data_IF_704741501414
#
_entry.id   IF_704741501414
#
_cell.length_a   1.000
_cell.length_b   1.000
_cell.length_c   1.000
_cell.angle_alpha   90.00
_cell.angle_beta   90.00
_cell.angle_gamma   90.00
#
_symmetry.space_group_name_H-M   'P 1'
#
loop_
_entity.id
_entity.type
_entity.pdbx_description
1 polymer ?
#
# COMPACT_ATOMS: atom_id res chain seq x y z
N UNK A 1 -5.17 -20.36 -15.28
CA UNK A 1 -6.01 -20.23 -13.90
C UNK A 1 -5.05 -19.43 -13.13
N UNK A 2 -5.77 -18.23 -13.41
CA UNK A 2 -5.34 -17.21 -11.83
C UNK A 2 -6.80 -16.22 -11.12
N UNK A 3 -6.44 -16.35 -10.35
CA UNK A 3 -7.52 -15.49 -9.62
C UNK A 3 -7.40 -14.08 -9.31
N UNK A 4 -7.81 -13.06 -9.95
CA UNK A 4 -8.23 -11.78 -10.03
C UNK A 4 -9.29 -12.09 -9.02
N UNK A 5 -8.95 -11.08 -7.67
CA UNK A 5 -10.36 -10.94 -7.33
C UNK A 5 -10.72 -9.89 -7.80
N UNK A 6 -11.95 -10.35 -8.35
CA UNK A 6 -13.26 -9.52 -8.69
C UNK A 6 -14.83 -9.45 -7.73
N UNK A 7 -14.95 -8.52 -7.36
CA UNK A 7 -16.40 -8.81 -6.20
C UNK A 7 -17.53 -9.41 -7.27
N UNK A 8 -17.83 -10.12 -6.34
CA UNK A 8 -19.13 -11.02 -7.72
C UNK A 8 -20.14 -10.51 -6.69
N UNK A 9 -21.06 -9.83 -7.20
CA UNK A 9 -22.65 -9.18 -7.07
C UNK A 9 -23.70 -10.71 -6.85
N UNK A 10 -24.29 -11.11 -6.23
CA UNK A 10 -24.92 -12.22 -6.40
C UNK A 10 -26.17 -11.48 -6.56
N UNK A 11 -26.94 -11.43 -7.97
CA UNK A 11 -27.83 -10.45 -8.39
C UNK A 11 -28.97 -11.95 -8.05
N UNK A 12 -30.37 -11.98 -6.82
CA UNK A 12 -30.99 -12.95 -6.64
C UNK A 12 -32.21 -11.76 -7.26
N UNK A 13 -33.21 -12.10 -8.50
CA UNK A 13 -34.11 -11.79 -8.82
C UNK A 13 -35.14 -12.44 -8.12
N UNK A 14 -36.41 -11.66 -7.21
CA UNK A 14 -37.25 -12.19 -6.93
C UNK A 14 -38.14 -11.31 -7.79
N UNK A 15 -39.31 -12.37 -8.69
CA UNK A 15 -40.16 -11.30 -8.91
C UNK A 15 -41.42 -10.90 -8.41
N UNK A 16 -41.28 -9.51 -8.59
CA UNK A 16 -42.92 -8.57 -7.76
C UNK A 16 -42.34 -7.18 -8.33
N UNK A 17 -43.56 -6.64 -8.86
CA UNK A 17 -43.90 -5.33 -9.56
C UNK A 17 -44.19 -4.66 -8.52
N UNK A 18 -42.28 -3.54 -8.41
CA UNK A 18 -42.73 -2.19 -7.95
C UNK A 18 -40.95 -1.67 -8.24
N UNK A 19 -40.52 -1.39 -8.91
CA UNK A 19 -38.54 -0.84 -9.52
C UNK A 19 -38.44 -0.22 -9.12
N UNK A 20 -38.29 0.67 -8.31
CA UNK A 20 -37.25 2.03 -7.90
C UNK A 20 -35.92 1.82 -6.64
N UNK A 21 -35.93 0.77 -6.02
CA UNK A 21 -34.85 0.44 -4.90
C UNK A 21 -34.01 -0.33 -5.40
N UNK A 22 -32.82 -0.66 -6.11
CA UNK A 22 -31.78 -1.55 -6.10
C UNK A 22 -31.08 -1.24 -4.96
N UNK A 23 -31.06 -2.34 -3.67
CA UNK A 23 -30.67 -2.78 -2.06
C UNK A 23 -29.34 -3.64 -2.62
N UNK A 24 -28.06 -3.06 -2.66
CA UNK A 24 -27.09 -3.80 -2.26
C UNK A 24 -26.86 -4.21 -1.06
N UNK A 25 -27.16 -5.23 -0.87
CA UNK A 25 -26.70 -5.77 0.66
C UNK A 25 -25.26 -5.89 0.95
N UNK A 26 -24.56 -5.48 1.24
CA UNK A 26 -23.15 -5.55 1.58
C UNK A 26 -22.69 -6.73 2.65
N UNK A 27 -22.34 -7.47 2.89
CA UNK A 27 -22.53 -8.42 4.43
C UNK A 27 -21.17 -8.93 4.67
N UNK A 28 -20.92 -7.68 5.14
CA UNK A 28 -19.38 -7.46 5.93
C UNK A 28 -19.40 -7.81 7.96
N UNK A 29 -18.38 -8.18 8.10
CA UNK A 29 -18.02 -8.33 9.26
C UNK A 29 -18.64 -7.35 10.84
N UNK A 30 -19.39 -7.63 11.39
CA UNK A 30 -20.34 -7.07 12.33
C UNK A 30 -19.71 -5.85 13.09
N UNK A 31 -19.37 -4.79 12.38
CA UNK A 31 -19.48 -2.87 13.03
C UNK A 31 -20.62 -2.48 11.85
N UNK A 32 -20.60 -1.68 12.32
CA UNK A 32 -22.06 -1.04 12.36
C UNK A 32 -21.47 0.49 10.94
N UNK A 33 -22.47 -0.65 10.07
CA UNK A 33 -22.68 0.08 8.98
C UNK A 33 -22.93 1.50 9.06
N UNK A 34 -21.93 2.83 8.52
CA UNK A 34 -22.64 4.00 8.59
C UNK A 34 -23.59 3.60 7.50
N UNK A 35 -24.72 4.34 7.66
CA UNK A 35 -25.53 4.51 6.55
C UNK A 35 -25.05 6.10 6.11
N UNK A 36 -24.33 5.64 4.99
CA UNK A 36 -23.82 7.04 3.91
C UNK A 36 -24.09 7.32 3.10
N UNK A 37 -24.98 8.35 3.03
CA UNK A 37 -25.96 8.87 1.89
C UNK A 37 -25.05 9.77 1.15
N UNK A 38 -24.96 9.30 0.00
CA UNK A 38 -24.02 10.11 -1.14
C UNK A 38 -23.78 9.52 -2.08
N UNK A 39 -23.57 10.07 -3.37
CA UNK A 39 -22.78 9.56 -4.78
C UNK A 39 -21.62 9.20 -4.66
N UNK A 40 -20.86 8.21 -5.70
CA UNK A 40 -19.66 7.94 -6.46
C UNK A 40 -18.97 9.64 -5.83
N UNK A 41 -19.31 10.82 -5.88
CA UNK A 41 -18.54 11.65 -6.22
C UNK A 41 -17.94 12.16 -4.05
N UNK A 42 -19.07 11.95 -3.37
CA UNK A 42 -19.16 11.92 -2.25
C UNK A 42 -18.35 11.25 -1.32
N UNK A 43 -18.21 9.96 -2.06
CA UNK A 43 -16.85 9.12 -1.35
C UNK A 43 -15.58 9.37 -0.55
N UNK A 44 -15.01 10.49 -1.16
CA UNK A 44 -13.83 11.25 -0.40
C UNK A 44 -14.44 11.80 0.77
N UNK A 45 -14.63 12.54 0.56
CA UNK A 45 -15.39 13.57 1.90
C UNK A 45 -16.02 12.28 3.15
N UNK A 46 -16.69 11.98 2.86
CA UNK A 46 -17.07 10.78 3.23
C UNK A 46 -15.70 10.02 4.67
N UNK A 47 -15.14 9.62 3.53
CA UNK A 47 -13.88 8.81 4.42
C UNK A 47 -13.29 10.65 4.96
N UNK A 48 -12.79 11.36 4.62
CA UNK A 48 -12.15 12.22 5.46
C UNK A 48 -12.75 12.74 6.58
N UNK A 49 -13.93 12.73 6.46
CA UNK A 49 -14.81 12.73 7.66
C UNK A 49 -14.71 11.68 8.83
N UNK A 50 -14.73 10.60 7.72
CA UNK A 50 -15.08 8.93 8.93
C UNK A 50 -14.26 9.58 10.19
N UNK A 51 -12.67 9.43 9.49
CA UNK A 51 -11.08 9.42 9.55
C UNK A 51 -10.88 10.33 11.03
N UNK A 52 -11.35 11.58 10.29
CA UNK A 52 -11.24 12.96 11.66
C UNK A 52 -12.40 12.28 12.79
N UNK A 53 -13.57 12.30 12.72
CA UNK A 53 -14.11 11.49 13.79
C UNK A 53 -13.62 10.17 14.76
N UNK A 54 -13.15 9.82 13.51
CA UNK A 54 -12.52 8.28 14.50
C UNK A 54 -11.35 8.80 15.06
N UNK A 55 -10.78 9.13 14.33
CA UNK A 55 -9.64 9.64 15.26
C UNK A 55 -9.41 10.66 16.39
N UNK A 56 -10.64 11.72 16.43
CA UNK A 56 -11.12 12.31 17.69
C UNK A 56 -11.28 11.09 18.94
N UNK A 57 -12.30 10.22 18.71
CA UNK A 57 -12.85 9.43 19.56
C UNK A 57 -12.17 8.48 19.79
N UNK A 58 -11.18 8.31 19.10
CA UNK A 58 -9.69 7.25 19.95
C UNK A 58 -8.19 8.26 20.62
N UNK A 59 -8.66 9.78 20.40
CA UNK A 59 -7.99 10.15 21.35
C UNK A 59 -6.34 10.92 20.64
N UNK A 60 -6.49 10.89 18.93
CA UNK A 60 -5.31 11.70 18.01
C UNK A 60 -6.18 13.03 17.34
N UNK A 61 -5.00 12.99 17.49
CA UNK A 61 -4.98 14.87 16.60
C UNK A 61 -5.09 14.78 15.27
N UNK A 62 -4.96 15.11 14.23
CA UNK A 62 -5.61 14.79 12.52
C UNK A 62 -5.28 16.05 12.47
N UNK A 63 -5.77 17.18 12.97
CA UNK A 63 -6.35 18.60 12.76
C UNK A 63 -5.00 19.14 11.94
N UNK A 64 -3.59 18.71 12.03
CA UNK A 64 -2.62 19.29 11.02
C UNK A 64 -2.39 18.54 9.84
N UNK A 65 -2.96 17.68 9.51
CA UNK A 65 -2.87 16.60 8.34
C UNK A 65 -4.25 17.08 7.23
N UNK A 66 -3.54 17.49 6.05
CA UNK A 66 -4.51 17.65 4.93
C UNK A 66 -5.24 16.70 4.89
N UNK A 67 -6.77 16.92 3.83
CA UNK A 67 -7.32 16.22 3.22
C UNK A 67 -6.56 15.17 2.30
N UNK A 68 -6.42 15.15 1.55
CA UNK A 68 -5.17 14.33 1.04
C UNK A 68 -4.41 13.57 1.81
N UNK A 69 -3.87 13.90 2.60
CA UNK A 69 -2.94 13.18 3.56
C UNK A 69 -3.93 12.31 4.40
N UNK A 70 -4.94 12.68 4.13
CA UNK A 70 -6.19 11.48 5.40
C UNK A 70 -6.36 10.48 4.48
N UNK A 71 -6.30 10.37 3.33
CA UNK A 71 -7.00 9.82 2.51
C UNK A 71 -6.24 8.70 1.15
N UNK A 72 -5.33 9.78 0.54
CA UNK A 72 -4.16 9.20 -0.05
C UNK A 72 -2.69 9.00 0.13
N UNK A 73 -2.21 7.94 -0.08
CA UNK A 73 -0.74 7.39 0.29
C UNK A 73 0.05 8.52 -0.19
N UNK A 74 0.79 8.61 0.68
CA UNK A 74 2.07 10.19 0.60
C UNK A 74 3.09 9.38 0.70
N UNK A 75 4.12 9.24 -0.34
CA UNK A 75 5.11 8.52 -0.65
C UNK A 75 6.37 9.10 -0.87
N UNK A 76 7.04 9.40 0.67
CA UNK A 76 8.39 9.88 0.12
C UNK A 76 9.69 9.55 0.34
N UNK A 77 10.47 9.75 -0.48
CA UNK A 77 11.63 8.62 -1.04
C UNK A 77 12.94 9.09 -0.59
N UNK A 78 13.91 9.12 0.66
CA UNK A 78 15.07 9.25 1.34
C UNK A 78 16.25 8.22 0.24
N UNK A 79 16.72 9.02 -0.64
CA UNK A 79 17.82 8.51 -1.05
C UNK A 79 19.13 8.23 -0.54
N UNK A 80 19.82 7.12 -0.43
CA UNK A 80 19.36 5.96 -1.71
C UNK A 80 18.75 4.92 -1.78
N UNK A 81 18.08 4.53 -0.59
CA UNK A 81 17.47 3.45 -0.35
C UNK A 81 16.40 3.26 0.46
N UNK A 82 15.81 4.29 1.01
CA UNK A 82 14.66 4.52 2.03
C UNK A 82 12.97 4.88 1.13
N UNK A 83 12.37 4.07 0.86
CA UNK A 83 10.93 4.60 0.77
C UNK A 83 9.55 4.38 2.15
N UNK A 84 9.23 5.63 2.22
CA UNK A 84 7.99 5.91 3.05
C UNK A 84 6.78 6.07 2.73
N UNK A 85 5.91 4.72 2.51
CA UNK A 85 4.58 4.77 2.32
C UNK A 85 3.27 5.53 3.64
N UNK A 86 3.05 6.66 3.43
CA UNK A 86 3.09 7.03 4.74
C UNK A 86 1.42 7.12 4.67
N UNK A 87 0.54 6.73 6.21
CA UNK A 87 -0.84 6.91 5.92
C UNK A 87 -0.87 7.78 7.85
N UNK A 88 -2.18 8.52 8.10
CA UNK A 88 -2.45 9.25 9.38
C UNK A 88 -2.12 8.14 10.21
N UNK A 89 -2.67 6.98 9.86
CA UNK A 89 -2.64 5.84 10.97
C UNK A 89 -1.29 4.56 11.15
N UNK A 90 -0.76 5.21 10.26
CA UNK A 90 0.44 4.06 10.27
C UNK A 90 1.42 4.14 8.44
N UNK A 91 2.66 3.70 9.04
CA UNK A 91 3.88 4.03 8.06
C UNK A 91 4.02 3.04 7.53
N UNK A 92 4.31 2.21 6.10
CA UNK A 92 5.28 1.03 5.81
C UNK A 92 6.68 2.20 5.14
N UNK A 93 7.79 1.51 5.83
CA UNK A 93 9.40 2.16 5.25
C UNK A 93 9.64 0.87 5.21
N UNK A 94 10.53 0.73 3.44
CA UNK A 94 10.77 0.13 2.86
C UNK A 94 12.23 0.32 2.83
N UNK A 95 13.34 -0.50 3.27
CA UNK A 95 14.72 -0.57 3.19
C UNK A 95 15.12 -1.29 1.65
N UNK A 96 15.63 -0.98 0.86
CA UNK A 96 16.59 -1.87 -0.20
C UNK A 96 18.22 -1.40 0.32
N UNK A 97 18.95 -2.68 0.70
CA UNK A 97 20.08 -2.53 0.81
C UNK A 97 20.78 -3.37 0.16
N UNK A 98 21.77 -2.85 -0.48
CA UNK A 98 23.14 -3.63 -1.28
C UNK A 98 23.45 -5.25 -0.73
N UNK A 99 23.48 -6.05 -1.72
CA UNK A 99 24.21 -7.29 -1.11
C UNK A 99 25.86 -7.52 -0.68
N UNK A 100 26.27 -7.40 0.61
CA UNK A 100 27.87 -7.38 0.74
C UNK A 100 28.73 -7.44 -0.40
N UNK A 101 28.24 -8.71 -0.84
CA UNK A 101 29.04 -9.49 -1.99
C UNK A 101 28.73 -9.36 -3.47
N UNK A 102 27.16 -9.13 -4.00
CA UNK A 102 26.39 -9.59 -5.09
C UNK A 102 25.93 -8.61 -5.50
N UNK A 103 26.35 -8.10 -6.73
CA UNK A 103 25.28 -6.73 -6.76
C UNK A 103 24.07 -6.97 -7.60
N UNK A 104 23.81 -8.04 -7.42
CA UNK A 104 22.58 -8.60 -8.38
C UNK A 104 21.67 -8.69 -6.84
N UNK A 105 22.12 -8.52 -6.01
CA UNK A 105 20.71 -8.95 -4.90
C UNK A 105 20.51 -7.81 -3.75
N UNK A 106 19.42 -7.74 -3.71
CA UNK A 106 19.02 -6.61 -2.70
C UNK A 106 18.40 -7.41 -1.12
N UNK A 107 18.63 -6.59 -0.05
CA UNK A 107 18.01 -7.04 0.75
C UNK A 107 17.23 -6.07 0.98
N UNK A 108 15.85 -6.92 1.21
CA UNK A 108 14.60 -5.95 1.14
C UNK A 108 14.30 -6.16 2.54
N UNK A 109 14.27 -4.95 3.19
CA UNK A 109 13.42 -4.29 4.86
C UNK A 109 12.49 -3.70 5.01
N UNK A 110 11.10 -4.54 5.26
CA UNK A 110 10.02 -4.19 5.30
C UNK A 110 9.42 -3.57 6.88
N UNK A 111 9.00 -2.54 7.23
CA UNK A 111 8.67 -2.29 8.54
C UNK A 111 7.55 -1.57 8.42
N UNK A 112 6.68 -1.83 9.62
CA UNK A 112 5.40 -0.80 9.56
C UNK A 112 5.09 -0.25 11.17
N UNK A 113 4.78 1.13 10.71
CA UNK A 113 4.42 1.64 12.26
C UNK A 113 3.54 2.26 12.17
N UNK A 114 2.79 1.85 13.29
CA UNK A 114 1.23 1.87 13.40
C UNK A 114 0.69 2.57 14.42
N UNK A 115 -0.30 3.56 14.33
CA UNK A 115 -1.03 3.89 15.82
C UNK A 115 -1.88 2.16 16.64
N UNK A 116 -1.92 2.02 17.20
CA UNK A 116 -2.70 1.70 18.36
C UNK A 116 -4.29 0.82 17.93
N UNK A 117 -4.62 -0.18 17.46
CA UNK A 117 -5.96 -0.45 17.31
C UNK A 117 -6.94 0.71 15.99
N UNK A 118 -5.70 0.98 14.79
CA UNK A 118 -6.41 1.44 13.73
C UNK A 118 -6.03 0.62 12.69
N UNK A 119 -6.94 0.57 11.75
CA UNK A 119 -6.97 0.06 10.26
C UNK A 119 -6.12 0.28 9.96
N UNK A 120 -4.75 -0.35 8.58
CA UNK A 120 -4.09 -0.11 8.22
C UNK A 120 -4.57 -0.28 6.58
N UNK A 121 -3.97 -0.21 5.50
CA UNK A 121 -3.99 -0.22 4.15
C UNK A 121 -3.39 -2.15 3.91
N UNK A 122 -4.81 -2.61 3.03
CA UNK A 122 -4.23 -4.30 3.70
C UNK A 122 -2.50 -4.47 2.58
N UNK A 123 -2.42 -3.26 1.29
CA UNK A 123 -1.17 -3.17 0.87
C UNK A 123 0.43 -3.64 1.89
N UNK A 124 -0.16 -2.89 2.92
CA UNK A 124 0.93 -3.06 3.93
C UNK A 124 1.53 -3.92 4.16
N UNK A 125 0.71 -5.14 4.21
CA UNK A 125 1.02 -6.26 4.40
C UNK A 125 1.10 -6.85 5.75
N UNK A 126 0.42 -6.41 6.76
CA UNK A 126 0.28 -7.00 8.23
C UNK A 126 -0.91 -8.22 8.66
N UNK A 127 0.13 -8.76 8.99
CA UNK A 127 -0.28 -10.17 8.83
C UNK A 127 -1.27 -10.12 10.09
N UNK A 128 -2.26 -11.29 9.56
CA UNK A 128 -3.74 -11.05 9.85
C UNK A 128 -3.94 -11.25 11.70
N UNK A 129 -3.24 -12.22 12.21
CA UNK A 129 -2.39 -12.78 13.35
C UNK A 129 -1.55 -11.63 14.70
N UNK A 130 -1.17 -10.55 13.62
CA UNK A 130 -0.65 -9.45 14.33
C UNK A 130 -1.05 -8.68 15.49
N UNK A 131 -1.03 -8.55 17.12
CA UNK A 131 -0.82 -7.85 18.26
C UNK A 131 -0.91 -6.25 17.51
N UNK A 132 -2.17 -5.84 17.45
CA UNK A 132 -2.36 -4.19 17.02
C UNK A 132 -2.61 -3.51 18.70
N UNK A 133 -2.59 -3.91 19.20
CA UNK A 133 -2.94 -2.91 20.42
C UNK A 133 -1.96 -2.29 20.86
N UNK A 134 -0.28 -1.72 20.62
CA UNK A 134 0.62 -1.23 20.41
C UNK A 134 0.99 -1.64 21.80
N UNK A 135 0.75 -2.49 22.53
CA UNK A 135 1.80 -2.90 23.92
C UNK A 135 2.84 -3.83 23.71
N UNK A 136 2.70 -4.59 22.54
CA UNK A 136 4.23 -5.61 22.05
C UNK A 136 4.31 -4.89 20.49
N UNK A 137 5.83 -5.10 20.55
CA UNK A 137 6.78 -5.08 19.30
C UNK A 137 7.13 -5.97 18.95
N UNK A 138 6.59 -6.36 17.62
CA UNK A 138 6.43 -7.77 16.94
C UNK A 138 8.15 -8.12 16.15
N UNK A 139 8.70 -9.22 16.80
CA UNK A 139 10.02 -9.36 16.31
C UNK A 139 10.27 -9.58 15.08
N UNK A 140 11.53 -9.01 14.45
CA UNK A 140 11.73 -9.21 13.26
C UNK A 140 11.21 -10.63 12.33
N UNK A 141 10.71 -10.78 11.23
CA UNK A 141 10.62 -12.57 10.60
C UNK A 141 11.52 -12.19 9.60
N UNK A 142 12.36 -13.22 8.89
CA UNK A 142 12.44 -13.46 7.76
C UNK A 142 11.74 -14.34 7.00
N UNK A 143 11.22 -13.86 5.67
CA UNK A 143 11.08 -15.13 4.92
C UNK A 143 11.76 -16.08 4.36
N UNK A 144 10.80 -17.06 3.96
CA UNK A 144 12.10 -18.46 3.49
C UNK A 144 12.15 -17.96 2.39
N UNK A 145 13.06 -18.79 1.46
CA UNK A 145 13.57 -18.50 0.07
C UNK A 145 12.19 -18.94 -0.62
N UNK A 146 11.62 -17.93 -1.71
CA UNK A 146 10.80 -18.10 -2.60
C UNK A 146 9.23 -17.75 -2.04
N UNK A 147 9.31 -17.72 -0.87
CA UNK A 147 7.96 -17.03 0.08
C UNK A 147 7.54 -15.85 -0.02
N UNK A 148 7.49 -15.62 -1.12
CA UNK A 148 7.05 -13.53 -1.74
C UNK A 148 5.30 -13.63 -1.51
N UNK A 149 4.39 -14.78 -1.10
CA UNK A 149 3.58 -14.37 -0.75
C UNK A 149 3.08 -13.40 0.73
N UNK A 150 4.14 -14.13 1.65
CA UNK A 150 3.66 -13.35 2.66
C UNK A 150 4.36 -11.46 2.70
N UNK A 151 4.83 -11.36 1.85
CA UNK A 151 5.31 -9.73 1.91
C UNK A 151 3.72 -8.83 1.37
N UNK A 152 2.64 -9.91 1.01
CA UNK A 152 1.21 -8.81 0.78
C UNK A 152 1.20 -8.86 -0.50
N UNK A 153 0.02 -8.38 -0.96
CA UNK A 153 -0.59 -8.76 -2.25
C UNK A 153 0.16 -8.42 -2.96
N UNK A 154 0.53 -6.81 -3.03
CA UNK A 154 1.33 -5.70 -3.67
C UNK A 154 3.11 -5.49 -3.63
N UNK A 155 3.34 -5.68 -2.77
CA UNK A 155 5.04 -5.92 -2.84
C UNK A 155 4.61 -7.52 -3.07
N UNK A 156 4.36 -8.55 -2.76
CA UNK A 156 4.98 -9.77 -3.97
C UNK A 156 5.09 -9.40 -5.58
N UNK A 157 3.98 -8.92 -6.14
CA UNK A 157 4.29 -8.50 -7.21
C UNK A 157 5.13 -7.72 -7.80
N UNK A 158 5.82 -6.93 -7.23
CA UNK A 158 6.98 -6.00 -7.79
C UNK A 158 8.16 -7.04 -7.47
N UNK A 159 7.88 -8.06 -6.41
CA UNK A 159 9.41 -9.26 -5.82
C UNK A 159 9.14 -9.87 -6.81
N UNK A 160 8.10 -10.44 -7.62
CA UNK A 160 8.18 -11.39 -8.59
C UNK A 160 8.87 -10.68 -10.10
N UNK A 161 8.53 -9.18 -10.29
CA UNK A 161 8.83 -9.05 -11.01
C UNK A 161 10.64 -8.63 -11.28
N UNK A 162 10.73 -7.73 -10.27
CA UNK A 162 12.21 -7.53 -10.14
C UNK A 162 13.19 -8.20 -10.72
N UNK A 163 13.32 -9.49 -10.55
CA UNK A 163 14.51 -10.44 -11.50
C UNK A 163 14.37 -10.83 -12.83
N UNK A 164 13.19 -10.72 -13.30
CA UNK A 164 12.76 -10.56 -15.00
C UNK A 164 13.43 -9.36 -15.67
N UNK A 165 13.25 -8.12 -14.58
CA UNK A 165 13.81 -6.98 -15.06
C UNK A 165 15.00 -7.12 -15.02
N UNK A 166 16.14 -7.51 -14.06
CA UNK A 166 17.00 -7.62 -14.00
C UNK A 166 17.82 -8.21 -15.20
N UNK A 167 17.31 -9.51 -15.02
CA UNK A 167 17.92 -10.17 -16.37
C UNK A 167 17.49 -9.69 -17.72
N UNK A 168 16.69 -8.49 -18.27
CA UNK A 168 16.32 -8.08 -19.52
C UNK A 168 17.27 -6.73 -19.73
N UNK A 169 17.93 -6.30 -18.51
CA UNK A 169 18.78 -5.32 -18.08
C UNK A 169 20.21 -5.50 -18.96
N UNK A 170 20.60 -7.21 -18.43
CA UNK A 170 21.81 -7.45 -19.18
C UNK A 170 21.93 -8.20 -20.88
N UNK A 171 20.55 -7.40 -21.64
CA UNK A 171 20.62 -8.22 -22.89
C UNK A 171 21.56 -7.27 -23.53
N UNK A 172 22.21 -7.27 -24.19
CA UNK A 172 23.35 -6.86 -25.59
C UNK A 172 22.26 -5.92 -26.62
N UNK A 173 21.03 -6.38 -26.98
CA UNK A 173 20.22 -5.81 -27.63
C UNK A 173 19.52 -4.15 -26.30
N UNK A 174 19.85 -4.50 -25.23
CA UNK A 174 19.45 -3.34 -23.87
C UNK A 174 20.09 -1.91 -24.38
N UNK A 175 19.63 -0.92 -24.83
CA UNK A 175 20.42 0.68 -25.11
C UNK A 175 20.38 1.67 -24.02
N UNK A 176 19.49 1.38 -22.63
CA UNK A 176 19.15 2.23 -21.98
C UNK A 176 17.38 2.00 -22.04
N UNK A 177 16.78 2.88 -20.80
CA UNK A 177 15.52 3.33 -20.96
C UNK A 177 14.99 4.88 -21.75
N UNK A 178 13.93 4.98 -22.23
CA UNK A 178 13.46 6.10 -22.49
C UNK A 178 12.12 6.12 -21.58
N UNK A 179 12.32 7.49 -20.34
CA UNK A 179 11.06 7.79 -19.57
C UNK A 179 10.15 8.88 -20.25
N UNK A 180 8.86 8.48 -19.91
CA UNK A 180 7.77 9.30 -19.98
C UNK A 180 7.78 10.47 -18.87
N UNK A 181 6.91 11.28 -18.76
CA UNK A 181 6.00 12.00 -18.25
C UNK A 181 6.16 11.79 -16.77
N UNK A 182 5.33 10.52 -16.68
CA UNK A 182 5.25 9.95 -15.19
C UNK A 182 6.24 9.33 -14.46
N UNK A 183 7.34 9.21 -15.49
CA UNK A 183 8.51 8.72 -14.65
C UNK A 183 9.50 9.54 -14.46
N UNK A 184 9.09 10.96 -13.77
CA UNK A 184 10.12 12.20 -13.47
C UNK A 184 10.38 11.87 -12.37
N UNK A 185 10.24 10.99 -11.56
CA UNK A 185 10.67 10.45 -10.23
C UNK A 185 12.08 9.23 -10.26
N UNK A 186 11.64 8.61 -11.52
CA UNK A 186 13.11 7.50 -11.89
C UNK A 186 14.26 8.26 -12.55
N UNK A 187 13.59 9.56 -13.23
CA UNK A 187 14.64 10.20 -13.96
C UNK A 187 15.52 11.39 -12.67
N UNK A 188 15.00 11.71 -11.65
CA UNK A 188 15.44 12.01 -10.27
C UNK A 188 16.35 11.51 -9.80
N UNK A 189 15.70 10.04 -9.49
CA UNK A 189 16.55 9.38 -8.95
C UNK A 189 18.07 8.79 -9.10
N UNK A 190 18.17 8.84 -10.86
CA UNK A 190 19.15 8.57 -11.53
C UNK A 190 19.80 9.77 -11.87
N UNK A 191 19.58 11.11 -11.91
CA UNK A 191 20.46 12.57 -11.78
C UNK A 191 21.13 12.88 -10.19
N UNK A 192 19.66 12.15 -9.14
CA UNK A 192 21.31 12.33 -7.75
C UNK A 192 22.20 11.22 -7.76
N UNK A 193 21.96 10.13 -8.24
CA UNK A 193 22.57 8.91 -7.86
C UNK A 193 24.29 9.38 -8.91
N UNK A 194 23.92 10.05 -10.18
CA UNK A 194 25.11 10.21 -11.00
C UNK A 194 26.15 11.62 -10.10
N UNK A 195 24.71 12.41 -9.65
CA UNK A 195 25.48 13.46 -8.52
C UNK A 195 26.64 13.10 -7.67
N UNK A 196 26.03 11.95 -7.07
CA UNK A 196 26.49 11.60 -5.78
C UNK A 196 28.17 11.19 -6.17
N UNK A 197 28.13 9.95 -7.19
CA UNK A 197 29.18 9.09 -7.68
C UNK A 197 30.13 10.45 -8.40
N UNK A 198 29.46 11.34 -8.41
CA UNK A 198 31.02 12.66 -9.15
C UNK A 198 31.32 13.47 -8.02
N UNK A 199 30.77 13.44 -6.99
CA UNK A 199 31.26 14.18 -5.36
C UNK A 199 32.49 14.14 -5.06
#
# INVERSE_FOLDING_TARGET
MALSYAERAVCSSSKGEDDRRASVVYERSRRRSCDVSGGPADVREIIIKSKRTHAEASGYDFSKLDDEQLIDDWVVKFFPSCTFNTHPEGVLVQRFLPHPTDPEKVVYISQIWALPDRELPSYMGVPSDADRSGKTIRRPSYLEKGDLESLGPVISQDATTMPKIQKRLRSKGYKGAIYSEQEIVIRQFYAEYDRHLNA
#
